data_IF_335541562698
#
_entry.id   IF_335541562698
#
_cell.length_a   1.000
_cell.length_b   1.000
_cell.length_c   1.000
_cell.angle_alpha   90.00
_cell.angle_beta   90.00
_cell.angle_gamma   90.00
#
_symmetry.space_group_name_H-M   'P 1'
#
loop_
_entity.id
_entity.type
_entity.pdbx_description
1 polymer ?
#
# COMPACT_ATOMS: atom_id res chain seq x y z
N UNK A 1 7.48 23.06 -0.40
CA UNK A 1 6.83 21.87 -0.19
C UNK A 1 6.24 21.66 -1.26
N UNK A 2 7.11 20.26 -1.75
CA UNK A 2 6.82 19.19 -2.90
C UNK A 2 5.51 18.09 -3.46
N UNK A 3 4.83 19.22 -3.47
CA UNK A 3 3.22 18.09 -3.92
C UNK A 3 3.95 16.73 -5.18
N UNK A 4 3.82 15.82 -4.41
CA UNK A 4 4.46 14.73 -5.48
C UNK A 4 3.02 14.27 -5.61
N UNK A 5 2.73 15.12 -7.38
CA UNK A 5 1.10 14.24 -7.45
C UNK A 5 2.19 12.56 -7.91
N UNK A 6 0.11 12.55 -8.29
CA UNK A 6 0.56 10.74 -8.37
C UNK A 6 1.50 10.51 -10.14
N UNK A 7 1.77 9.95 -10.54
CA UNK A 7 2.18 9.63 -12.14
C UNK A 7 0.68 8.97 -12.18
N UNK A 8 0.02 9.89 -13.87
CA UNK A 8 -1.01 8.81 -13.93
C UNK A 8 -0.72 8.37 -15.73
N UNK A 9 -1.03 7.05 -15.52
CA UNK A 9 -0.84 7.11 -17.27
C UNK A 9 -1.98 7.29 -17.53
N UNK A 10 -1.71 8.15 -18.78
CA UNK A 10 -2.74 8.64 -19.63
C UNK A 10 -2.71 7.90 -21.21
N UNK A 11 -2.72 6.61 -21.61
CA UNK A 11 -2.68 6.40 -23.37
C UNK A 11 -2.97 5.19 -23.29
N UNK A 12 -3.77 4.48 -23.84
CA UNK A 12 -4.28 3.00 -23.86
C UNK A 12 -3.36 2.58 -24.60
N UNK A 13 -2.15 2.64 -25.26
CA UNK A 13 -1.77 2.00 -26.38
C UNK A 13 0.12 1.87 -26.01
N UNK A 14 0.48 2.11 -24.58
CA UNK A 14 1.88 2.28 -24.23
C UNK A 14 1.29 1.60 -22.66
N UNK A 15 2.22 -0.27 -22.88
CA UNK A 15 2.47 -0.25 -21.34
C UNK A 15 3.15 0.14 -20.15
N UNK A 16 2.79 1.34 -19.62
CA UNK A 16 3.55 2.08 -19.09
C UNK A 16 3.69 1.24 -17.69
N UNK A 17 5.20 1.02 -17.56
CA UNK A 17 5.66 -0.53 -16.37
C UNK A 17 6.41 0.11 -15.43
N UNK A 18 6.66 0.54 -14.01
CA UNK A 18 7.72 0.54 -13.25
C UNK A 18 8.57 -0.04 -13.45
N UNK A 19 9.95 -0.48 -13.69
CA UNK A 19 11.27 -1.30 -13.70
C UNK A 19 12.49 -0.54 -12.29
N UNK A 20 12.27 -1.61 -11.34
CA UNK A 20 13.19 -1.57 -10.14
C UNK A 20 14.39 -2.36 -10.37
N UNK A 21 15.59 -2.37 -10.66
CA UNK A 21 16.93 -2.58 -10.11
C UNK A 21 17.19 -2.57 -8.67
N UNK A 22 17.01 -3.55 -7.96
CA UNK A 22 17.06 -3.40 -6.29
C UNK A 22 18.46 -3.67 -5.64
N UNK A 23 19.37 -3.17 -4.98
CA UNK A 23 20.76 -4.17 -4.60
C UNK A 23 19.98 -4.27 -3.22
N UNK A 24 20.07 -5.55 -2.66
CA UNK A 24 19.39 -5.77 -1.33
C UNK A 24 20.88 -5.84 0.01
N UNK A 25 21.98 -5.69 -0.33
CA UNK A 25 23.14 -5.87 0.52
C UNK A 25 23.49 -6.53 1.66
N UNK A 26 22.95 -7.72 1.03
CA UNK A 26 23.08 -8.75 2.23
C UNK A 26 24.11 -9.23 3.13
N UNK A 27 25.18 -8.77 3.00
CA UNK A 27 26.40 -8.61 3.67
C UNK A 27 26.29 -7.49 5.37
N UNK A 28 25.05 -6.58 5.16
CA UNK A 28 24.82 -5.53 5.90
C UNK A 28 23.33 -5.74 6.89
N UNK A 29 22.85 -7.53 7.12
CA UNK A 29 21.71 -8.01 7.27
C UNK A 29 22.26 -8.25 8.97
N UNK A 30 21.43 -7.69 9.81
CA UNK A 30 21.58 -8.35 11.42
C UNK A 30 21.75 -10.15 11.40
N UNK A 31 22.07 -10.74 12.77
CA UNK A 31 21.92 -11.88 12.85
C UNK A 31 20.17 -12.02 13.14
N UNK A 32 19.59 -10.87 13.83
CA UNK A 32 18.43 -11.38 13.94
C UNK A 32 17.07 -11.47 12.82
N UNK A 33 17.97 -11.06 11.51
CA UNK A 33 16.90 -11.03 10.58
C UNK A 33 16.80 -12.56 9.93
N UNK A 34 15.37 -12.93 10.04
CA UNK A 34 15.01 -14.70 9.30
C UNK A 34 15.20 -14.65 7.74
N UNK A 35 14.61 -13.12 7.03
CA UNK A 35 14.95 -13.96 6.15
C UNK A 35 15.48 -12.69 4.87
N UNK A 36 15.67 -12.32 3.93
CA UNK A 36 16.47 -11.01 3.06
C UNK A 36 16.01 -10.88 1.99
N UNK A 37 15.94 -10.11 1.57
CA UNK A 37 14.76 -9.52 0.25
C UNK A 37 14.68 -8.20 0.11
N UNK A 38 13.33 -8.03 -0.35
CA UNK A 38 12.52 -6.61 -0.46
C UNK A 38 11.52 -6.98 -0.18
N UNK A 39 10.47 -6.03 0.47
CA UNK A 39 9.09 -6.15 0.63
C UNK A 39 8.62 -4.83 -0.37
N UNK A 40 7.30 -5.09 -0.90
CA UNK A 40 6.80 -4.01 -1.69
C UNK A 40 5.49 -4.34 -1.22
N UNK A 41 4.83 -2.95 -0.87
CA UNK A 41 3.37 -2.54 -1.11
C UNK A 41 3.21 -1.47 -1.76
N UNK A 42 1.82 -1.98 -2.37
CA UNK A 42 1.32 -1.86 -3.15
C UNK A 42 -0.17 -1.14 -3.02
N UNK A 43 -0.05 0.43 -2.58
CA UNK A 43 -1.77 0.75 -2.02
C UNK A 43 -1.77 2.26 -2.77
N UNK A 44 -3.02 2.79 -2.66
CA UNK A 44 -3.39 4.05 -2.56
C UNK A 44 -2.59 5.25 -2.39
N UNK A 45 -2.43 6.44 -3.35
CA UNK A 45 -1.72 7.28 -2.53
C UNK A 45 -1.95 8.17 -1.37
N UNK A 46 -3.13 8.01 -1.25
CA UNK A 46 -3.51 8.81 -0.03
C UNK A 46 -3.97 7.65 1.24
N UNK A 47 -3.69 6.50 1.09
CA UNK A 47 -3.40 5.68 1.67
C UNK A 47 -2.30 5.68 2.32
N UNK A 48 -2.40 5.45 3.98
CA UNK A 48 -1.41 4.60 4.81
C UNK A 48 -0.26 3.60 4.37
N UNK A 49 0.62 3.70 4.36
CA UNK A 49 1.92 2.35 3.91
C UNK A 49 1.66 1.19 4.96
N UNK A 50 1.16 0.02 4.70
CA UNK A 50 1.02 -0.89 5.87
C UNK A 50 1.80 -2.17 5.26
N UNK A 51 3.30 -2.02 5.03
CA UNK A 51 3.87 -3.51 4.35
C UNK A 51 3.54 -4.53 4.96
N UNK A 52 3.61 -4.82 6.47
CA UNK A 52 3.44 -5.66 7.31
C UNK A 52 2.26 -6.83 6.94
N UNK A 53 1.49 -6.08 6.98
CA UNK A 53 -0.19 -6.89 6.54
C UNK A 53 -0.41 -7.00 5.07
N UNK A 54 0.50 -5.51 4.29
CA UNK A 54 -0.51 -6.01 2.77
C UNK A 54 1.06 -5.91 1.67
N UNK A 55 2.18 -5.88 2.24
CA UNK A 55 3.17 -6.05 1.36
C UNK A 55 3.38 -7.75 1.06
N UNK A 56 4.13 -8.07 -0.27
CA UNK A 56 4.28 -9.12 -0.75
C UNK A 56 5.99 -9.07 -1.01
N UNK A 57 6.96 -10.00 -0.43
CA UNK A 57 8.59 -10.50 -0.74
C UNK A 57 8.71 -10.61 -1.83
N UNK A 58 9.77 -10.32 -2.28
CA UNK A 58 10.60 -10.37 -3.29
C UNK A 58 11.95 -10.50 -3.21
N UNK A 59 12.13 -11.65 -3.96
CA UNK A 59 13.41 -12.79 -3.63
C UNK A 59 14.62 -11.96 -4.80
N UNK A 60 15.54 -11.65 -3.76
CA UNK A 60 17.02 -11.12 -4.88
C UNK A 60 17.65 -12.41 -5.82
N UNK A 61 18.35 -11.85 -6.76
CA UNK A 61 18.44 -13.04 -7.70
C UNK A 61 17.96 -13.12 -8.76
N UNK A 62 16.62 -13.05 -8.84
CA UNK A 62 15.36 -13.33 -9.86
C UNK A 62 14.65 -12.18 -10.43
N UNK A 63 14.37 -11.99 -11.20
CA UNK A 63 13.52 -11.02 -11.93
C UNK A 63 12.03 -11.23 -11.85
N UNK A 64 11.01 -10.78 -11.06
CA UNK A 64 9.89 -10.51 -11.02
C UNK A 64 8.69 -9.71 -11.22
N UNK A 65 8.00 -10.05 -12.12
CA UNK A 65 6.80 -9.57 -12.85
C UNK A 65 5.72 -9.61 -11.97
N UNK A 66 5.50 -8.11 -11.69
CA UNK A 66 3.94 -7.63 -11.00
C UNK A 66 3.06 -7.71 -11.87
N UNK A 67 1.81 -8.06 -12.42
CA UNK A 67 0.59 -7.49 -12.97
C UNK A 67 -0.60 -6.90 -11.65
N UNK A 68 -1.19 -6.03 -12.51
CA UNK A 68 -1.97 -5.22 -11.48
C UNK A 68 -3.20 -5.26 -12.14
N UNK A 69 -4.12 -5.69 -11.72
CA UNK A 69 -5.57 -5.38 -12.09
C UNK A 69 -6.38 -4.43 -10.55
N UNK A 70 -6.72 -3.42 -10.97
CA UNK A 70 -7.44 -2.41 -10.35
C UNK A 70 -9.05 -2.94 -9.95
N UNK A 71 -9.33 -2.65 -8.79
CA UNK A 71 -10.84 -3.35 -8.42
C UNK A 71 -11.02 -1.94 -7.29
N UNK A 72 -12.03 -1.35 -7.97
CA UNK A 72 -12.93 -0.07 -7.68
C UNK A 72 -14.59 -0.42 -6.39
N UNK A 73 -14.39 -0.58 -5.16
CA UNK A 73 -15.84 -1.06 -4.48
C UNK A 73 -16.11 0.23 -4.56
N UNK A 74 -17.37 0.88 -4.82
CA UNK A 74 -18.22 2.24 -4.48
C UNK A 74 -19.58 1.18 -2.88
N UNK A 75 -19.44 1.64 -2.24
CA UNK A 75 -20.61 1.50 -1.71
C UNK A 75 -21.38 2.64 -1.22
N UNK A 76 -22.93 2.19 -0.44
CA UNK A 76 -23.76 3.39 -0.52
C UNK A 76 -23.56 3.31 0.71
N UNK A 77 -23.71 4.90 1.26
CA UNK A 77 -23.60 5.38 2.38
C UNK A 77 -24.97 4.94 3.12
N UNK A 78 -25.16 5.41 4.89
CA UNK A 78 -25.92 5.66 5.75
C UNK A 78 -27.15 6.20 4.64
N UNK A 79 -28.79 5.68 4.70
CA UNK A 79 -29.34 5.22 5.17
C UNK A 79 -29.05 3.47 5.04
N UNK A 80 -28.04 2.71 3.95
CA UNK A 80 -28.04 1.31 3.64
C UNK A 80 -27.24 0.90 4.42
N UNK A 81 -28.18 -0.53 4.26
CA UNK A 81 -27.85 -1.66 5.53
C UNK A 81 -26.43 -1.74 5.87
N UNK A 82 -25.14 -1.54 5.70
CA UNK A 82 -24.09 -1.37 5.96
C UNK A 82 -23.42 -0.98 7.40
N UNK A 83 -24.27 0.61 6.93
CA UNK A 83 -23.62 1.70 7.94
C UNK A 83 -22.31 2.15 7.53
N UNK A 84 -21.94 2.04 6.11
CA UNK A 84 -20.97 2.07 5.76
C UNK A 84 -21.00 3.96 5.86
N UNK A 85 -19.45 4.32 6.65
CA UNK A 85 -18.94 5.42 7.03
C UNK A 85 -18.08 6.21 6.02
N UNK A 86 -17.87 7.37 5.63
CA UNK A 86 -17.13 7.89 4.88
C UNK A 86 -16.07 8.52 5.56
N UNK A 87 -14.90 7.59 5.69
CA UNK A 87 -13.93 7.95 5.53
C UNK A 87 -13.29 9.14 6.01
N UNK A 88 -13.36 10.20 5.14
CA UNK A 88 -12.53 11.22 4.67
C UNK A 88 -13.72 12.59 5.21
N UNK A 89 -14.27 12.34 6.10
CA UNK A 89 -15.55 13.63 6.04
C UNK A 89 -16.04 13.92 7.53
N UNK A 90 -15.43 13.03 8.78
CA UNK A 90 -15.56 13.49 10.51
C UNK A 90 -15.33 13.36 11.40
N UNK A 91 -13.85 12.36 11.54
CA UNK A 91 -12.70 12.08 12.85
C UNK A 91 -11.65 12.47 12.40
N UNK A 92 -10.67 12.92 13.12
CA UNK A 92 -9.23 12.77 12.75
C UNK A 92 -8.47 11.91 12.74
N UNK A 93 -8.87 11.04 12.63
CA UNK A 93 -8.09 9.53 12.57
C UNK A 93 -8.57 8.17 11.48
N UNK A 94 -9.60 8.27 10.76
CA UNK A 94 -10.36 7.52 10.13
C UNK A 94 -10.21 7.61 8.62
N UNK A 95 -9.06 7.63 7.88
CA UNK A 95 -8.62 7.38 6.37
C UNK A 95 -9.05 5.70 6.05
N UNK A 96 -9.25 5.39 7.06
CA UNK A 96 -9.64 3.11 6.58
C UNK A 96 -9.73 3.06 7.54
N UNK A 97 -10.13 1.65 7.23
CA UNK A 97 -10.64 0.89 9.01
C UNK A 97 -9.54 0.20 9.52
N UNK A 98 -8.19 -0.05 8.50
CA UNK A 98 -7.24 -0.52 9.63
C UNK A 98 -7.09 0.39 10.68
N UNK A 99 -6.96 1.95 10.36
CA UNK A 99 -5.98 3.18 11.21
C UNK A 99 -6.98 3.11 12.31
N UNK A 100 -8.44 2.98 11.90
CA UNK A 100 -9.28 3.08 13.17
C UNK A 100 -9.24 2.00 13.74
N UNK A 101 -9.02 1.01 13.56
CA UNK A 101 -8.49 -0.40 14.61
C UNK A 101 -6.89 -0.06 15.51
N UNK A 102 -5.82 0.43 14.89
CA UNK A 102 -4.75 0.06 15.17
C UNK A 102 -4.87 1.60 16.31
N UNK A 103 -5.45 2.88 16.03
CA UNK A 103 -5.92 3.43 17.00
C UNK A 103 -5.81 3.46 18.50
N UNK A 104 -6.87 2.25 18.50
CA UNK A 104 -7.33 1.56 19.97
C UNK A 104 -6.21 1.09 20.59
N UNK A 105 -5.60 0.80 19.46
CA UNK A 105 -4.45 -0.22 20.36
C UNK A 105 -3.21 0.88 21.07
N UNK A 106 -2.74 1.73 20.48
CA UNK A 106 -2.17 2.75 20.87
C UNK A 106 -2.01 3.46 21.90
N UNK A 107 -3.50 3.87 22.41
CA UNK A 107 -4.06 4.20 23.51
C UNK A 107 -3.99 3.28 25.05
N UNK A 108 -3.92 2.51 24.86
CA UNK A 108 -3.83 1.64 25.85
C UNK A 108 -2.42 1.30 26.84
#
# INVERSE_FOLDING_TARGET
MNFLYPLQTRLLLEVLRLELLLNAEINKYVAISHTVGFRIAIHDPFEELDPEGKGMNIIPGYGTNVLLRLTIIKRLSAPCKDHCVFYFNNKPFAGSQTQCIHSRVQLL
#
